data_IF_145539120555
#
_entry.id   IF_145539120555
#
_cell.length_a   1.000
_cell.length_b   1.000
_cell.length_c   1.000
_cell.angle_alpha   90.00
_cell.angle_beta   90.00
_cell.angle_gamma   90.00
#
_symmetry.space_group_name_H-M   'P 1'
#
loop_
_entity.id
_entity.type
_entity.pdbx_description
1 polymer ?
#
# COMPACT_ATOMS: atom_id res chain seq x y z
N UNK A 1 12.05 -8.96 -16.46
CA UNK A 1 12.60 -7.78 -17.20
C UNK A 1 13.41 -8.63 -18.31
N UNK A 2 14.74 -8.23 -17.91
CA UNK A 2 15.86 -9.07 -18.06
C UNK A 2 15.95 -10.21 -18.34
N UNK A 3 15.63 -11.37 -17.64
CA UNK A 3 15.53 -12.58 -17.76
C UNK A 3 14.38 -13.47 -18.63
N UNK A 4 13.18 -13.02 -18.67
CA UNK A 4 12.11 -13.54 -19.29
C UNK A 4 12.16 -13.14 -21.24
N UNK A 5 12.07 -11.51 -20.67
CA UNK A 5 12.15 -10.13 -21.86
C UNK A 5 12.79 -10.34 -22.47
N UNK A 6 14.04 -10.60 -22.55
CA UNK A 6 15.65 -9.65 -22.90
C UNK A 6 15.49 -8.69 -23.16
N UNK A 7 14.42 -7.43 -22.21
CA UNK A 7 14.84 -6.32 -22.00
C UNK A 7 15.50 -5.77 -21.26
N UNK A 8 16.19 -4.29 -21.38
CA UNK A 8 17.00 -3.89 -20.65
C UNK A 8 15.81 -2.97 -19.63
N UNK A 9 16.54 -2.39 -18.43
CA UNK A 9 15.69 -1.97 -17.52
C UNK A 9 16.81 -1.30 -16.52
N UNK A 10 17.00 0.00 -16.31
CA UNK A 10 17.71 0.36 -15.26
C UNK A 10 17.41 0.45 -13.98
N UNK A 11 17.83 -0.69 -13.06
CA UNK A 11 17.34 -0.95 -11.67
C UNK A 11 17.81 0.42 -10.88
N UNK A 12 18.62 0.84 -11.25
CA UNK A 12 18.94 2.36 -9.95
C UNK A 12 17.89 3.06 -10.21
N UNK A 13 17.12 3.28 -11.44
CA UNK A 13 16.45 4.49 -11.69
C UNK A 13 14.77 3.52 -10.83
N UNK A 14 14.54 2.12 -11.23
CA UNK A 14 13.30 1.66 -10.85
C UNK A 14 13.32 1.72 -9.44
N UNK A 15 14.84 1.27 -8.55
CA UNK A 15 14.46 1.40 -6.59
C UNK A 15 14.49 2.94 -6.60
N UNK A 16 14.90 3.94 -7.07
CA UNK A 16 14.97 4.99 -6.84
C UNK A 16 13.77 5.80 -7.10
N UNK A 17 13.07 5.55 -8.07
CA UNK A 17 11.53 5.78 -8.36
C UNK A 17 10.76 4.80 -7.30
N UNK A 18 10.59 3.60 -6.86
CA UNK A 18 9.72 2.55 -5.76
C UNK A 18 10.32 3.58 -4.44
N UNK A 19 11.56 4.20 -3.88
CA UNK A 19 11.57 4.52 -2.95
C UNK A 19 11.22 6.21 -2.56
N UNK A 20 10.96 6.78 -3.65
CA UNK A 20 10.81 8.14 -3.47
C UNK A 20 8.98 8.30 -4.02
N UNK A 21 8.52 7.37 -4.97
CA UNK A 21 7.07 7.55 -4.83
C UNK A 21 5.92 8.03 -4.27
N UNK A 22 6.13 8.04 -3.18
CA UNK A 22 5.01 7.75 -2.16
C UNK A 22 5.68 8.81 -0.80
N UNK A 23 6.86 9.23 -0.95
CA UNK A 23 7.76 10.12 0.21
C UNK A 23 7.06 10.71 0.96
N UNK A 24 6.14 11.93 0.35
CA UNK A 24 5.64 13.08 0.60
C UNK A 24 3.77 12.57 1.18
N UNK A 25 3.25 11.60 1.64
CA UNK A 25 2.16 11.02 1.92
C UNK A 25 2.69 11.49 3.34
N UNK A 26 3.16 11.91 4.46
CA UNK A 26 3.07 12.06 5.37
C UNK A 26 2.54 12.87 5.32
N UNK A 27 3.08 14.29 4.68
CA UNK A 27 2.33 15.54 4.75
C UNK A 27 1.08 15.57 4.11
N UNK A 28 0.62 14.60 3.52
CA UNK A 28 -1.15 14.61 3.42
C UNK A 28 -2.07 14.11 4.48
N UNK A 29 -1.59 13.75 5.75
CA UNK A 29 -2.43 12.53 6.34
C UNK A 29 -1.78 13.36 7.97
N UNK A 30 -2.77 13.80 8.70
CA UNK A 30 -2.40 13.98 10.22
C UNK A 30 -3.24 12.65 10.93
N UNK A 31 -2.67 12.20 12.37
CA UNK A 31 -2.95 11.59 12.95
C UNK A 31 -4.30 12.07 14.09
N UNK A 32 -5.32 11.66 14.28
CA UNK A 32 -6.30 12.26 15.36
C UNK A 32 -5.93 11.23 16.63
N UNK A 33 -7.17 11.79 17.59
CA UNK A 33 -6.52 11.49 18.89
C UNK A 33 -7.15 10.01 19.30
N UNK A 34 -7.82 9.83 17.93
CA UNK A 34 -8.22 8.46 18.16
C UNK A 34 -7.38 7.09 17.42
N UNK A 35 -6.33 7.64 16.89
CA UNK A 35 -5.40 6.70 16.24
C UNK A 35 -6.14 6.54 14.74
N UNK A 36 -6.95 7.21 14.01
CA UNK A 36 -7.84 7.68 12.71
C UNK A 36 -6.37 8.69 11.91
N UNK A 37 -6.60 8.56 10.52
CA UNK A 37 -5.91 9.35 9.62
C UNK A 37 -6.93 10.45 8.97
N UNK A 38 -6.91 11.80 9.12
CA UNK A 38 -7.51 12.32 8.52
C UNK A 38 -6.64 13.46 7.04
N UNK A 39 -7.25 13.90 6.23
CA UNK A 39 -6.48 15.45 5.12
C UNK A 39 -6.07 15.98 6.20
N UNK A 40 -4.93 16.14 5.66
CA UNK A 40 -4.25 17.93 6.27
C UNK A 40 -4.99 18.87 5.27
N UNK A 41 -5.06 19.98 6.24
CA UNK A 41 -5.26 21.51 5.00
C UNK A 41 -4.66 21.29 4.13
N UNK A 42 -3.38 21.13 3.70
CA UNK A 42 -2.75 20.93 2.53
C UNK A 42 -3.11 19.69 1.44
N UNK A 43 -3.57 18.71 2.11
CA UNK A 43 -4.33 17.71 1.00
C UNK A 43 -5.63 18.14 0.80
N UNK A 44 -6.35 19.36 1.28
CA UNK A 44 -7.48 19.60 0.31
C UNK A 44 -7.22 20.64 -0.84
N UNK A 45 -5.62 20.88 -0.99
CA UNK A 45 -4.93 21.81 -2.18
C UNK A 45 -4.10 21.07 -2.94
N UNK A 46 -3.41 20.41 -2.56
CA UNK A 46 -2.19 20.14 -2.88
C UNK A 46 -1.91 17.95 -2.78
N UNK A 47 -2.06 16.89 -3.86
CA UNK A 47 -1.82 15.63 -3.18
C UNK A 47 -0.47 15.93 -3.38
N UNK A 48 -0.06 14.41 -2.49
CA UNK A 48 1.54 14.04 -2.28
C UNK A 48 2.09 13.96 -4.02
N UNK A 49 1.36 13.48 -4.63
CA UNK A 49 2.43 13.68 -5.75
C UNK A 49 2.31 14.75 -6.84
N UNK A 50 1.76 15.50 -6.79
CA UNK A 50 1.83 17.28 -7.04
C UNK A 50 2.91 17.53 -6.00
N UNK A 51 3.03 17.57 -5.04
CA UNK A 51 4.39 18.10 -3.80
C UNK A 51 5.62 17.54 -4.30
N UNK A 52 5.41 16.17 -4.19
CA UNK A 52 7.02 15.43 -4.73
C UNK A 52 7.54 15.81 -6.02
N UNK A 53 6.77 16.11 -7.12
CA UNK A 53 7.52 15.83 -8.60
C UNK A 53 7.58 17.79 -7.99
N UNK A 54 7.29 18.67 -7.80
CA UNK A 54 7.40 19.70 -7.97
C UNK A 54 8.83 20.37 -6.56
N UNK A 55 9.00 19.45 -5.97
CA UNK A 55 10.39 19.29 -4.89
C UNK A 55 11.22 18.83 -6.23
N UNK A 56 11.26 17.49 -6.44
CA UNK A 56 11.77 17.26 -7.60
C UNK A 56 12.45 17.40 -8.87
N UNK A 57 11.46 18.75 -9.40
CA UNK A 57 11.47 19.33 -10.27
C UNK A 57 12.32 20.84 -9.85
N UNK A 58 12.15 20.86 -8.75
CA UNK A 58 13.06 22.36 -7.67
C UNK A 58 14.34 21.87 -7.57
N UNK A 59 15.07 20.95 -7.25
CA UNK A 59 15.73 19.64 -7.40
C UNK A 59 16.54 19.60 -8.39
N UNK A 60 16.12 19.71 -9.33
CA UNK A 60 17.01 18.63 -10.51
C UNK A 60 17.29 17.61 -10.58
N UNK A 61 16.63 16.88 -10.41
CA UNK A 61 16.11 15.65 -10.36
C UNK A 61 16.37 15.22 -11.52
N UNK A 62 16.85 14.08 -12.06
CA UNK A 62 16.83 13.64 -13.56
C UNK A 62 15.44 13.43 -13.85
N UNK A 63 14.76 13.75 -14.77
CA UNK A 63 13.71 13.83 -15.66
C UNK A 63 13.36 12.51 -15.73
N UNK A 64 14.17 11.23 -16.29
CA UNK A 64 13.44 9.52 -15.84
C UNK A 64 12.87 9.22 -14.81
N UNK A 65 13.24 9.94 -13.58
CA UNK A 65 13.50 9.94 -12.49
C UNK A 65 12.22 10.54 -11.73
N UNK A 66 11.89 11.74 -12.15
CA UNK A 66 10.81 12.73 -12.38
C UNK A 66 9.40 12.40 -12.74
N UNK A 67 9.54 11.27 -14.12
CA UNK A 67 8.70 11.04 -14.74
C UNK A 67 8.00 9.42 -13.99
N UNK A 68 9.31 8.47 -13.12
CA UNK A 68 8.57 7.34 -12.77
C UNK A 68 7.57 7.69 -11.78
N UNK A 69 8.29 8.87 -10.34
CA UNK A 69 7.29 9.42 -9.68
C UNK A 69 6.27 9.60 -10.43
N UNK A 70 6.03 10.82 -11.22
CA UNK A 70 4.88 11.74 -11.70
C UNK A 70 3.82 10.24 -12.14
N UNK A 71 4.16 9.30 -12.80
CA UNK A 71 3.41 8.78 -13.65
C UNK A 71 2.98 7.03 -13.12
N UNK A 72 3.43 7.21 -11.78
CA UNK A 72 3.04 5.72 -11.20
C UNK A 72 2.00 5.29 -10.57
N UNK A 73 0.85 6.44 -10.00
CA UNK A 73 -0.22 6.20 -10.38
C UNK A 73 -1.33 5.89 -11.78
N UNK A 74 -0.52 5.64 -12.65
CA UNK A 74 -1.10 5.88 -14.65
C UNK A 74 -1.88 7.05 -14.29
N UNK A 75 -2.62 6.94 -15.93
CA UNK A 75 -3.45 8.15 -16.11
C UNK A 75 -5.06 7.64 -15.84
N UNK A 76 -5.29 6.58 -15.11
CA UNK A 76 -6.57 6.54 -13.92
C UNK A 76 -6.40 7.38 -12.61
N UNK A 77 -5.32 7.64 -12.22
CA UNK A 77 -5.58 7.85 -10.43
C UNK A 77 -4.62 9.05 -10.73
N UNK A 78 -3.78 8.96 -12.01
CA UNK A 78 -2.50 10.38 -11.78
C UNK A 78 -2.81 11.44 -12.98
N UNK A 79 -1.33 11.81 -13.33
CA UNK A 79 -1.65 12.81 -14.62
C UNK A 79 -1.76 12.18 -15.99
N UNK A 80 -0.58 11.18 -15.71
CA UNK A 80 0.04 10.80 -16.88
C UNK A 80 0.44 9.01 -17.10
N UNK A 81 -0.19 8.31 -17.96
CA UNK A 81 0.65 6.82 -17.85
C UNK A 81 2.31 6.81 -18.27
N UNK A 82 2.83 5.65 -17.67
CA UNK A 82 4.07 5.23 -17.51
C UNK A 82 4.47 5.76 -19.21
N UNK A 83 5.65 5.74 -19.31
CA UNK A 83 5.95 6.04 -20.81
C UNK A 83 7.87 5.31 -20.67
N UNK A 84 8.18 5.26 -19.84
CA UNK A 84 9.44 4.17 -19.76
C UNK A 84 9.28 2.63 -19.13
N UNK A 85 9.79 1.82 -19.42
CA UNK A 85 9.51 0.09 -18.25
C UNK A 85 9.67 0.39 -17.18
N UNK A 86 10.82 1.29 -16.47
CA UNK A 86 11.18 1.85 -15.50
C UNK A 86 9.59 2.20 -14.55
N UNK A 87 9.39 3.31 -15.36
CA UNK A 87 7.67 4.03 -15.02
C UNK A 87 7.03 2.65 -14.69
N UNK A 88 6.50 2.15 -15.59
CA UNK A 88 5.69 0.90 -15.88
C UNK A 88 6.01 -0.22 -14.61
N UNK A 89 7.21 -0.49 -14.67
CA UNK A 89 7.91 -1.64 -13.31
C UNK A 89 7.61 -0.73 -11.96
N UNK A 90 7.63 0.47 -11.54
CA UNK A 90 6.89 1.08 -10.67
C UNK A 90 5.39 0.85 -10.05
N UNK A 91 4.83 1.55 -11.45
CA UNK A 91 3.51 1.58 -11.24
C UNK A 91 2.54 0.03 -11.33
N UNK A 92 3.04 -1.10 -11.89
CA UNK A 92 2.86 -1.98 -11.73
C UNK A 92 3.27 -2.52 -10.66
N UNK A 93 4.12 -2.63 -9.96
CA UNK A 93 4.11 -2.47 -8.19
C UNK A 93 3.54 -2.58 -7.42
N UNK A 94 3.18 -0.98 -7.50
CA UNK A 94 2.31 -0.38 -6.73
C UNK A 94 0.76 -0.53 -7.05
N UNK A 95 -0.06 -0.94 -7.85
CA UNK A 95 -0.76 -1.83 -8.22
C UNK A 95 -1.22 -2.91 -7.76
N UNK A 96 0.11 -3.57 -7.66
CA UNK A 96 -0.08 -4.94 -7.52
C UNK A 96 -0.09 -5.05 -5.63
N UNK A 97 0.70 -4.26 -5.05
CA UNK A 97 0.57 -4.30 -3.52
C UNK A 97 -0.21 -3.80 -2.96
N UNK A 98 -0.49 -2.82 -3.47
CA UNK A 98 -2.07 -1.90 -2.88
C UNK A 98 -3.44 -2.86 -3.23
N UNK A 99 -3.42 -3.67 -4.15
CA UNK A 99 -3.95 -4.77 -4.49
C UNK A 99 -4.40 -5.97 -3.98
N UNK A 100 -3.35 -6.57 -2.98
CA UNK A 100 -2.65 -7.55 -2.37
C UNK A 100 -3.51 -7.05 -1.17
N UNK A 101 -2.97 -6.48 -0.77
CA UNK A 101 -3.12 -5.67 0.92
C UNK A 101 -4.86 -5.65 0.64
N UNK A 102 -5.69 -4.80 -0.10
CA UNK A 102 -6.92 -4.38 0.43
C UNK A 102 -7.57 -6.21 -0.06
N UNK A 103 -7.08 -7.14 -0.31
CA UNK A 103 -7.67 -8.25 -0.85
C UNK A 103 -7.52 -9.20 0.29
N UNK A 104 -6.25 -9.64 1.07
CA UNK A 104 -5.84 -10.00 2.04
C UNK A 104 -6.71 -9.28 3.41
N UNK A 105 -6.99 -8.30 3.34
CA UNK A 105 -7.69 -7.30 4.42
C UNK A 105 -9.41 -7.49 4.29
N UNK A 106 -9.81 -7.97 3.03
CA UNK A 106 -11.36 -8.29 2.95
C UNK A 106 -11.75 -9.61 2.98
N UNK A 107 -10.47 -10.71 2.81
CA UNK A 107 -10.63 -11.97 2.98
C UNK A 107 -10.63 -12.67 4.46
N UNK A 108 -9.87 -11.63 5.22
CA UNK A 108 -9.54 -12.06 6.64
C UNK A 108 -10.74 -11.30 7.43
N UNK A 109 -11.87 -10.32 7.05
CA UNK A 109 -12.53 -9.76 7.52
C UNK A 109 -13.88 -10.99 7.19
N UNK A 110 -13.80 -11.22 6.11
CA UNK A 110 -15.29 -12.83 5.73
C UNK A 110 -14.75 -13.58 6.84
N UNK A 111 -13.38 -14.30 6.91
CA UNK A 111 -13.04 -15.18 7.57
C UNK A 111 -13.16 -14.71 8.90
N UNK A 112 -13.09 -14.01 9.75
CA UNK A 112 -13.07 -13.42 11.30
C UNK A 112 -14.81 -13.44 11.29
N UNK A 113 -15.61 -12.83 10.70
CA UNK A 113 -17.02 -12.59 10.57
C UNK A 113 -17.65 -14.23 10.77
N UNK A 114 -17.13 -15.36 9.69
CA UNK A 114 -17.60 -17.14 9.44
C UNK A 114 -17.52 -17.28 10.92
N UNK A 115 -16.19 -17.34 10.80
CA UNK A 115 -15.54 -18.23 12.19
C UNK A 115 -15.97 -17.88 13.75
N UNK A 116 -16.46 -16.54 14.17
CA UNK A 116 -16.95 -15.88 15.15
C UNK A 116 -18.32 -15.22 15.24
N UNK A 117 -18.70 -14.48 14.54
CA UNK A 117 -20.25 -14.61 13.97
C UNK A 117 -20.16 -13.00 14.08
N UNK A 118 -18.94 -12.41 14.41
CA UNK A 118 -18.75 -10.44 14.28
C UNK A 118 -17.75 -10.61 13.31
N UNK A 119 -17.76 -9.48 12.89
CA UNK A 119 -16.75 -8.86 12.08
C UNK A 119 -15.37 -8.39 13.35
N UNK A 120 -14.16 -8.64 13.11
CA UNK A 120 -13.36 -8.32 13.54
C UNK A 120 -12.84 -6.86 13.02
N UNK A 121 -12.60 -5.50 13.92
CA UNK A 121 -11.62 -4.28 13.21
C UNK A 121 -10.22 -4.94 13.06
N UNK A 122 -9.71 -5.57 11.62
CA UNK A 122 -8.37 -5.45 11.05
C UNK A 122 -7.47 -4.66 10.97
N UNK A 123 -7.17 -4.02 11.48
CA UNK A 123 -6.25 -2.98 11.27
C UNK A 123 -5.04 -2.86 10.92
N UNK A 124 -4.15 -4.22 10.74
CA UNK A 124 -3.15 -4.18 10.11
C UNK A 124 -2.97 -5.79 9.19
N UNK A 125 -2.10 -5.62 7.90
CA UNK A 125 -1.86 -6.28 7.33
C UNK A 125 -1.31 -7.38 7.79
N UNK A 126 -0.75 -7.50 8.36
CA UNK A 126 -0.14 -8.31 9.21
C UNK A 126 -1.32 -9.46 9.90
N UNK A 127 -1.78 -8.45 10.39
CA UNK A 127 -3.10 -9.46 11.35
C UNK A 127 -3.81 -10.08 10.49
N UNK A 128 -4.27 -9.48 8.84
CA UNK A 128 -4.55 -9.65 8.01
C UNK A 128 -4.43 -11.66 7.78
N UNK A 129 -2.81 -11.11 6.97
CA UNK A 129 -2.37 -12.65 6.82
C UNK A 129 -2.14 -13.54 7.80
N UNK A 130 -2.05 -13.58 8.89
CA UNK A 130 -1.88 -13.85 10.09
C UNK A 130 -3.31 -14.93 10.14
N UNK A 131 -4.48 -14.56 9.98
CA UNK A 131 -5.95 -14.68 9.78
C UNK A 131 -6.02 -16.10 8.55
N UNK A 132 -5.72 -15.54 7.56
CA UNK A 132 -5.74 -15.98 6.60
C UNK A 132 -5.06 -17.37 5.85
N UNK A 133 -3.84 -17.03 6.56
CA UNK A 133 -2.85 -18.33 7.27
C UNK A 133 -3.40 -19.07 8.08
N UNK A 134 -4.23 -19.04 9.50
CA UNK A 134 -4.54 -19.85 9.94
C UNK A 134 -5.91 -20.70 9.18
N UNK A 135 -6.87 -20.34 8.38
CA UNK A 135 -7.26 -21.05 7.77
C UNK A 135 -6.78 -22.25 6.70
N UNK A 136 -5.69 -22.29 6.11
CA UNK A 136 -4.61 -22.68 5.54
C UNK A 136 -4.12 -24.09 6.84
N UNK A 137 -3.40 -23.90 8.02
CA UNK A 137 -3.34 -24.47 8.76
C UNK A 137 -4.15 -25.51 9.28
N UNK A 138 -5.24 -25.05 9.61
CA UNK A 138 -6.46 -25.60 10.84
C UNK A 138 -7.86 -25.55 10.92
N UNK A 139 -8.02 -25.14 9.73
CA UNK A 139 -9.42 -25.10 9.33
C UNK A 139 -9.96 -23.60 9.86
N UNK A 140 -11.94 -23.85 10.40
CA UNK A 140 -12.53 -23.13 11.10
C UNK A 140 -12.08 -22.80 11.83
N UNK A 141 -12.08 -23.87 13.12
CA UNK A 141 -11.70 -23.61 14.65
C UNK A 141 -10.29 -22.92 14.53
N UNK A 142 -9.22 -23.03 13.78
CA UNK A 142 -7.73 -22.52 13.96
C UNK A 142 -8.06 -20.78 13.66
N UNK A 143 -8.95 -20.61 12.76
CA UNK A 143 -9.27 -18.99 12.55
C UNK A 143 -10.17 -18.34 13.80
N UNK A 144 -11.05 -19.34 14.76
CA UNK A 144 -11.58 -18.67 15.57
C UNK A 144 -10.70 -18.27 16.50
N UNK A 145 -10.17 -19.50 16.91
CA UNK A 145 -9.18 -19.23 17.92
C UNK A 145 -8.12 -18.28 17.51
N UNK A 146 -7.64 -17.88 16.47
CA UNK A 146 -6.89 -16.59 16.07
C UNK A 146 -7.15 -15.34 16.46
N UNK A 147 -8.56 -15.38 15.86
CA UNK A 147 -9.15 -14.19 15.58
C UNK A 147 -9.79 -13.23 17.32
N UNK A 148 -10.11 -14.85 18.26
CA UNK A 148 -10.15 -14.73 19.90
C UNK A 148 -9.20 -14.53 20.44
N UNK A 149 -7.61 -14.58 20.07
CA UNK A 149 -6.53 -14.63 20.87
C UNK A 149 -6.08 -12.65 20.16
N UNK A 150 -6.37 -12.56 19.09
CA UNK A 150 -6.17 -11.37 18.68
C UNK A 150 -7.12 -10.14 19.72
N UNK A 151 -8.09 -10.01 19.52
CA UNK A 151 -9.19 -10.10 20.66
C UNK A 151 -8.78 -9.63 22.15
N UNK A 152 -8.48 -10.34 22.78
CA UNK A 152 -7.88 -10.20 24.14
C UNK A 152 -6.90 -9.45 24.01
N UNK A 153 -5.62 -9.73 23.19
CA UNK A 153 -4.39 -8.75 23.00
C UNK A 153 -5.23 -7.19 22.81
N UNK A 154 -5.61 -6.98 22.20
CA UNK A 154 -6.43 -5.49 21.95
C UNK A 154 -7.22 -4.89 23.44
N UNK A 155 -7.77 -5.72 23.87
CA UNK A 155 -8.72 -5.04 24.84
C UNK A 155 -8.53 -5.70 26.31
N UNK A 156 -7.55 -6.08 26.42
CA UNK A 156 -6.67 -6.69 27.81
C UNK A 156 -7.66 -7.29 28.74
N UNK A 157 -9.07 -7.89 28.17
CA UNK A 157 -9.27 -8.76 28.77
C UNK A 157 -9.10 -9.92 29.03
N UNK A 158 -8.96 -10.50 30.31
CA UNK A 158 -8.34 -12.13 30.28
C UNK A 158 -9.11 -13.02 29.82
#
# INVERSE_FOLDING_TARGET
>A
VERVYHGKVDRDLVISGVILHDIFKPLTYQVEENGAYRPTPLAERLDHLTLIVSEMVRRDFPLNLVHIVCAHHGGEAGPIWPRTIEALVCHLADVTDSRLNGEVLRAARYLSREATGEELNIVSSKEAFEVVHSKVVGGWDRVRRSVEKMRQKRFGVP
#
